data_IF_918220543087
#
_entry.id   IF_918220543087
#
_cell.length_a   1.000
_cell.length_b   1.000
_cell.length_c   1.000
_cell.angle_alpha   90.00
_cell.angle_beta   90.00
_cell.angle_gamma   90.00
#
_symmetry.space_group_name_H-M   'P 1'
#
loop_
_entity.id
_entity.type
_entity.pdbx_description
1 polymer ?
#
# COMPACT_ATOMS: atom_id res chain seq x y z
N UNK A 1 8.48 -11.08 9.75
CA UNK A 1 8.16 -10.18 8.54
C UNK A 1 9.17 -9.48 7.82
N UNK A 2 8.96 -9.32 6.78
CA UNK A 2 9.96 -8.93 5.69
C UNK A 2 9.23 -7.69 5.09
N UNK A 3 9.88 -6.57 4.46
CA UNK A 3 9.42 -5.00 4.61
C UNK A 3 9.32 -5.08 2.59
N UNK A 4 8.18 -5.22 2.38
CA UNK A 4 7.54 -5.08 0.83
C UNK A 4 7.38 -3.83 0.24
N UNK A 5 7.50 -3.44 -0.87
CA UNK A 5 6.81 -2.46 -1.70
C UNK A 5 6.09 -2.83 -2.54
N UNK A 6 4.50 -1.92 -2.83
CA UNK A 6 3.42 -2.47 -3.26
C UNK A 6 2.92 -1.45 -4.06
N UNK A 7 3.16 -1.33 -5.40
CA UNK A 7 2.50 -0.63 -6.30
C UNK A 7 1.41 -1.13 -6.98
N UNK A 8 -0.11 0.05 -6.37
CA UNK A 8 -1.12 0.31 -7.16
C UNK A 8 -1.64 1.28 -8.33
N UNK A 9 -1.62 0.79 -9.66
CA UNK A 9 -1.47 2.16 -10.59
C UNK A 9 -2.45 2.55 -11.17
N UNK A 10 -3.33 4.01 -11.38
CA UNK A 10 -4.47 3.95 -11.53
C UNK A 10 -5.13 3.68 -10.71
N UNK A 11 -5.52 3.10 -9.62
CA UNK A 11 -6.33 2.17 -9.03
C UNK A 11 -7.87 3.09 -8.59
N UNK A 12 -7.17 4.85 -8.13
CA UNK A 12 -8.77 4.98 -8.44
C UNK A 12 -8.82 6.61 -8.84
N UNK A 13 -10.06 7.05 -9.08
CA UNK A 13 -10.77 7.82 -10.01
C UNK A 13 -10.19 8.94 -9.45
N UNK A 14 -10.37 9.35 -8.17
CA UNK A 14 -10.02 10.44 -7.12
C UNK A 14 -9.61 10.16 -5.63
N UNK A 15 -9.42 11.22 -4.88
CA UNK A 15 -9.36 10.88 -3.48
C UNK A 15 -10.58 10.33 -2.70
N UNK A 16 -11.63 10.53 -3.14
CA UNK A 16 -12.64 9.98 -2.51
C UNK A 16 -12.82 8.38 -2.62
N UNK A 17 -12.56 8.14 -3.72
CA UNK A 17 -12.72 6.56 -4.11
C UNK A 17 -11.34 5.69 -3.26
N UNK A 18 -10.32 6.65 -3.10
CA UNK A 18 -9.14 6.54 -2.41
C UNK A 18 -8.85 6.12 -0.81
N UNK A 19 -9.98 6.68 -0.76
CA UNK A 19 -9.94 6.92 1.21
C UNK A 19 -11.11 5.71 1.71
N UNK A 20 -11.93 5.29 1.03
CA UNK A 20 -12.92 4.83 1.20
C UNK A 20 -11.97 3.03 1.05
N UNK A 21 -11.23 3.15 -0.16
CA UNK A 21 -10.35 1.96 -0.30
C UNK A 21 -9.19 1.65 0.90
N UNK A 22 -8.69 3.05 1.11
CA UNK A 22 -7.91 2.91 2.39
C UNK A 22 -8.73 2.85 3.86
N UNK A 23 -9.73 3.23 4.08
CA UNK A 23 -10.61 2.84 5.16
C UNK A 23 -10.75 1.39 5.18
N UNK A 24 -11.25 0.75 3.87
CA UNK A 24 -11.03 -1.15 3.97
C UNK A 24 -10.39 -1.64 4.09
N UNK A 25 -8.65 -1.25 3.26
CA UNK A 25 -7.32 -1.87 3.61
C UNK A 25 -6.85 -1.59 4.96
N UNK A 26 -7.18 -0.25 5.98
CA UNK A 26 -7.06 -0.85 7.22
C UNK A 26 -7.44 -1.60 7.94
N UNK A 27 -9.09 -1.73 7.68
CA UNK A 27 -10.26 -2.80 8.74
C UNK A 27 -9.63 -4.26 7.86
N UNK A 28 -9.54 -4.41 6.80
CA UNK A 28 -8.99 -5.78 6.97
C UNK A 28 -7.57 -6.00 7.07
N UNK A 29 -6.29 -5.32 7.46
CA UNK A 29 -4.94 -5.38 7.87
C UNK A 29 -5.29 -5.80 9.27
N UNK A 30 -6.14 -5.11 10.09
CA UNK A 30 -6.26 -5.30 11.85
C UNK A 30 -6.53 -6.43 11.76
N UNK A 31 -7.28 -6.99 11.20
CA UNK A 31 -7.65 -8.61 11.17
C UNK A 31 -6.85 -9.81 10.80
N UNK A 32 -5.57 -9.26 10.17
CA UNK A 32 -4.44 -9.77 9.72
C UNK A 32 -3.07 -9.54 10.21
N UNK A 33 -3.10 -9.49 11.69
CA UNK A 33 -2.47 -9.11 12.24
C UNK A 33 -0.76 -10.12 11.82
N UNK A 34 -0.77 -11.16 12.18
CA UNK A 34 0.07 -11.97 11.77
C UNK A 34 0.22 -12.39 10.53
N UNK A 35 -0.26 -11.24 8.96
CA UNK A 35 0.04 -11.36 7.67
C UNK A 35 0.72 -9.98 7.39
N UNK A 36 0.30 -9.75 7.39
CA UNK A 36 0.39 -7.98 7.13
C UNK A 36 0.41 -6.45 8.11
N UNK A 37 0.93 -5.99 8.20
CA UNK A 37 1.35 -4.65 8.87
C UNK A 37 1.72 -3.61 7.75
N UNK A 38 0.49 -2.42 7.80
CA UNK A 38 0.26 -1.35 6.90
C UNK A 38 1.47 -0.55 7.71
N UNK A 39 2.50 0.06 7.28
CA UNK A 39 3.48 0.94 7.14
C UNK A 39 3.28 2.56 6.88
N UNK A 40 3.35 2.78 5.76
CA UNK A 40 3.06 4.06 5.23
C UNK A 40 2.76 3.75 3.57
N UNK A 41 1.67 4.95 3.00
CA UNK A 41 1.69 4.53 1.83
C UNK A 41 1.87 6.31 1.19
N UNK A 42 2.52 6.46 -0.49
CA UNK A 42 2.11 7.64 -1.04
C UNK A 42 1.28 7.19 -2.19
N UNK A 43 0.63 8.54 -1.81
CA UNK A 43 -0.42 8.73 -3.07
C UNK A 43 0.22 9.15 -3.90
N UNK A 44 0.01 9.06 -5.38
CA UNK A 44 0.93 9.10 -6.43
C UNK A 44 -0.20 9.63 -7.81
N UNK A 45 0.23 11.47 -8.35
CA UNK A 45 -0.76 11.44 -9.73
C UNK A 45 0.23 10.46 -10.48
N UNK A 46 -1.04 9.69 -11.30
CA UNK A 46 -0.30 9.16 -12.31
C UNK A 46 -0.96 9.87 -13.94
N UNK A 47 -0.11 9.60 -14.31
CA UNK A 47 -0.20 10.08 -15.91
C UNK A 47 -1.51 10.51 -16.94
N UNK A 48 -2.43 9.10 -16.43
CA UNK A 48 -3.66 9.35 -16.97
C UNK A 48 -4.81 10.12 -16.21
N UNK A 49 -4.43 10.86 -15.31
CA UNK A 49 -5.07 11.81 -14.25
C UNK A 49 -5.77 10.81 -13.08
N UNK A 50 -5.63 9.67 -12.73
CA UNK A 50 -6.04 9.53 -11.80
C UNK A 50 -4.94 8.90 -10.69
N UNK A 51 -5.40 8.17 -9.46
CA UNK A 51 -4.31 8.22 -8.55
C UNK A 51 -3.41 7.00 -8.04
N UNK A 52 -2.52 6.70 -8.15
CA UNK A 52 -1.97 5.46 -7.25
C UNK A 52 -1.65 5.38 -6.21
N UNK A 53 -0.73 4.28 -5.81
CA UNK A 53 -0.11 4.18 -4.33
C UNK A 53 1.23 3.47 -5.03
N UNK A 54 1.93 3.72 -3.74
CA UNK A 54 3.19 3.28 -3.53
C UNK A 54 3.11 3.07 -1.98
N UNK A 55 3.04 1.90 -1.63
CA UNK A 55 2.69 1.46 -0.45
C UNK A 55 3.66 0.63 0.92
N UNK A 56 4.39 1.08 1.33
CA UNK A 56 5.18 -0.29 2.70
C UNK A 56 4.54 -1.04 3.22
N UNK A 57 4.53 -1.80 3.31
CA UNK A 57 4.14 -3.07 4.28
C UNK A 57 5.20 -3.76 4.83
N UNK A 58 5.12 -4.64 6.00
CA UNK A 58 5.86 -5.62 6.37
C UNK A 58 4.55 -7.04 6.57
N UNK A 59 5.14 -7.72 5.74
CA UNK A 59 4.40 -9.17 5.69
C UNK A 59 5.18 -10.25 6.11
N UNK A 60 4.54 -11.59 6.28
CA UNK A 60 4.79 -12.99 6.70
C UNK A 60 5.56 -13.20 5.27
N UNK A 61 5.22 -12.98 4.41
CA UNK A 61 5.07 -13.22 3.00
C UNK A 61 4.18 -12.75 1.57
N UNK A 62 4.38 -12.67 0.63
CA UNK A 62 4.18 -12.08 -0.49
C UNK A 62 2.10 -12.54 -0.92
N UNK A 63 2.31 -13.63 -0.57
CA UNK A 63 0.88 -14.98 -0.81
C UNK A 63 -0.03 -13.31 0.72
N UNK A 64 0.41 -13.67 1.40
CA UNK A 64 -0.16 -12.60 2.52
C UNK A 64 -0.63 -11.10 1.79
N UNK A 65 0.24 -10.88 1.18
CA UNK A 65 0.03 -9.08 0.82
C UNK A 65 -1.29 -9.39 -0.35
N UNK A 66 -0.74 -10.12 -1.38
CA UNK A 66 -1.94 -10.97 -2.21
C UNK A 66 -3.19 -11.16 -1.34
N UNK A 67 -3.33 -11.90 -0.59
CA UNK A 67 -4.71 -12.64 0.06
C UNK A 67 -5.23 -11.32 0.60
N UNK A 68 -4.36 -10.16 1.26
CA UNK A 68 -4.81 -8.71 1.90
C UNK A 68 -5.20 -8.01 0.43
N UNK A 69 -4.62 -7.57 -0.11
CA UNK A 69 -5.16 -7.04 -1.88
C UNK A 69 -6.45 -7.20 -2.11
N UNK A 70 -6.72 -8.85 -2.64
CA UNK A 70 -8.22 -9.60 -2.47
C UNK A 70 -9.43 -9.25 -1.98
N UNK A 71 -8.94 -9.46 -0.35
CA UNK A 71 -10.12 -9.23 0.56
C UNK A 71 -10.51 -7.73 0.68
N UNK A 72 -9.49 -6.64 0.32
CA UNK A 72 -9.31 -5.28 0.54
C UNK A 72 -10.16 -4.80 -1.08
N UNK A 73 -10.05 -6.09 -2.08
CA UNK A 73 -10.82 -5.49 -3.56
C UNK A 73 -10.14 -4.55 -4.30
N UNK A 74 -8.56 -4.61 -3.95
CA UNK A 74 -7.45 -3.48 -4.36
C UNK A 74 -6.72 -4.16 -5.02
N UNK A 75 -5.91 -4.03 -6.27
CA UNK A 75 -4.70 -4.03 -6.88
C UNK A 75 -3.65 -4.41 -5.98
N UNK A 76 -2.90 -5.36 -6.70
CA UNK A 76 -1.46 -5.39 -5.94
C UNK A 76 -0.63 -5.80 -7.47
N UNK A 77 -0.44 -4.66 -8.24
CA UNK A 77 0.27 -4.62 -9.61
C UNK A 77 1.82 -5.15 -9.12
N UNK A 78 2.49 -4.51 -8.34
CA UNK A 78 3.70 -5.13 -8.08
C UNK A 78 4.17 -5.52 -6.34
N UNK A 79 4.55 -6.38 -6.16
CA UNK A 79 5.20 -6.54 -4.59
C UNK A 79 6.94 -6.96 -4.88
N UNK A 80 7.48 -6.18 -4.10
CA UNK A 80 8.81 -5.90 -4.72
C UNK A 80 9.30 -5.84 -3.00
N UNK A 81 10.26 -6.87 -3.04
CA UNK A 81 11.18 -7.26 -1.78
C UNK A 81 11.69 -5.83 -1.18
N UNK A 82 11.94 -5.41 -0.44
CA UNK A 82 12.96 -4.53 -0.03
C UNK A 82 14.15 -4.64 0.54
N UNK A 83 15.26 -4.64 0.43
CA UNK A 83 16.72 -5.11 0.21
C UNK A 83 17.06 -4.13 1.68
N UNK A 84 16.71 -3.09 1.54
CA UNK A 84 17.55 -2.17 2.69
C UNK A 84 16.63 -0.29 2.23
N UNK A 85 16.81 -0.08 3.66
CA UNK A 85 16.64 1.61 3.57
C UNK A 85 17.23 2.41 4.05
N UNK A 86 17.24 3.73 3.09
CA UNK A 86 18.37 4.37 3.53
C UNK A 86 17.28 5.75 3.80
N UNK A 87 17.51 6.48 4.72
CA UNK A 87 16.90 7.58 5.79
C UNK A 87 17.54 8.52 5.24
N UNK A 88 17.87 9.62 4.99
CA UNK A 88 18.46 10.95 4.76
C UNK A 88 17.64 12.18 5.63
N UNK A 89 16.54 11.96 5.36
CA UNK A 89 15.45 12.87 6.34
C UNK A 89 13.89 12.38 6.30
N UNK A 90 13.06 12.72 7.00
CA UNK A 90 11.80 12.26 7.36
C UNK A 90 10.84 12.51 6.10
N UNK A 91 10.12 11.67 5.90
CA UNK A 91 9.06 12.08 5.03
C UNK A 91 8.61 13.85 5.23
N UNK A 92 8.31 14.45 4.35
CA UNK A 92 7.76 15.72 4.41
C UNK A 92 6.18 15.56 5.61
N UNK A 93 5.97 16.95 6.28
CA UNK A 93 4.86 16.78 6.95
C UNK A 93 4.23 17.50 5.75
N UNK A 94 2.59 16.99 5.53
CA UNK A 94 1.45 17.48 4.48
C UNK A 94 1.28 19.19 4.55
N UNK A 95 1.21 19.69 3.93
CA UNK A 95 0.91 20.88 4.06
C UNK A 95 -0.52 21.49 4.10
#
# INVERSE_FOLDING_TARGET
MKTYVIRRRSAWANEGELKIAAGRSKVIGDEMPDKVRWIRSYVVQEDDGRLGTVCIYDAADPESIVEHARRTRMPADEITLIADTVIVRQDPIAA
#
